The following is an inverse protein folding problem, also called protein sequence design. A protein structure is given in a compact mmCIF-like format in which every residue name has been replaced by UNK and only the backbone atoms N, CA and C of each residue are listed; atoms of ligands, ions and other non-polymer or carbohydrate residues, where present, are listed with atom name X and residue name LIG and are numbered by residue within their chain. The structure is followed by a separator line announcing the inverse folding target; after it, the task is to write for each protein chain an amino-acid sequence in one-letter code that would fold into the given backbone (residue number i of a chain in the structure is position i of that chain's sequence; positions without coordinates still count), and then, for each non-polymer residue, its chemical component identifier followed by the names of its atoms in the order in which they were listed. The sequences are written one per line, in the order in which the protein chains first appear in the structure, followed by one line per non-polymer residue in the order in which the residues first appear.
data_IF_505741517881
#
_entry.id   IF_505741517881
#
_cell.length_a   1.000
_cell.length_b   1.000
_cell.length_c   1.000
_cell.angle_alpha   90.00
_cell.angle_beta   90.00
_cell.angle_gamma   90.00
#
_symmetry.space_group_name_H-M   'P 1'
#
loop_
_entity.id
_entity.type
_entity.pdbx_description
1 polymer ?
#
# COMPACT_ATOMS: atom_id res chain seq x y z
N UNK A 1 -17.44 68.17 30.59
CA UNK A 1 -17.26 66.22 30.86
C UNK A 1 -18.27 66.09 29.17
N UNK A 2 -18.30 65.46 28.16
CA UNK A 2 -18.25 65.37 27.08
C UNK A 2 -17.79 65.46 25.79
N UNK A 3 -16.55 64.35 25.76
CA UNK A 3 -15.85 64.13 24.64
C UNK A 3 -14.88 62.63 24.54
N UNK A 4 -14.95 62.22 25.77
CA UNK A 4 -13.85 61.06 25.92
C UNK A 4 -14.76 60.19 25.49
N UNK A 5 -16.48 60.08 25.71
CA UNK A 5 -16.76 58.96 25.38
C UNK A 5 -17.18 57.87 23.80
N UNK A 6 -16.84 59.06 23.04
CA UNK A 6 -17.14 58.70 21.78
C UNK A 6 -16.24 57.47 20.94
N UNK A 7 -15.06 58.00 21.63
CA UNK A 7 -13.71 57.75 20.72
C UNK A 7 -13.97 56.34 21.22
N UNK A 8 -14.00 55.75 22.37
CA UNK A 8 -13.64 53.90 22.69
C UNK A 8 -14.53 53.41 21.62
N UNK A 9 -15.91 53.91 21.54
CA UNK A 9 -16.92 53.34 21.05
C UNK A 9 -16.99 53.09 19.57
N UNK A 10 -16.32 54.14 18.53
CA UNK A 10 -16.14 53.78 17.21
C UNK A 10 -14.84 52.98 17.19
N UNK A 11 -13.96 52.54 18.35
CA UNK A 11 -12.67 51.88 18.24
C UNK A 11 -12.99 50.13 18.09
N UNK A 12 -14.00 50.51 19.17
CA UNK A 12 -14.55 48.86 19.51
C UNK A 12 -15.61 48.79 18.58
N UNK A 13 -16.28 49.09 17.92
CA UNK A 13 -17.21 48.84 16.27
C UNK A 13 -16.44 49.11 15.31
N UNK A 14 -14.88 49.42 15.38
CA UNK A 14 -13.97 49.06 14.18
C UNK A 14 -13.52 47.62 14.33
N UNK A 15 -13.14 47.54 15.59
CA UNK A 15 -12.45 46.21 15.66
C UNK A 15 -13.71 44.89 15.35
N UNK A 16 -14.88 45.10 15.92
CA UNK A 16 -15.60 44.15 15.41
C UNK A 16 -16.02 44.03 14.41
N UNK A 17 -16.16 44.95 13.20
CA UNK A 17 -16.31 45.22 11.86
C UNK A 17 -15.16 44.17 11.42
N UNK A 18 -13.75 44.73 11.90
CA UNK A 18 -13.12 43.59 11.36
C UNK A 18 -12.46 42.45 12.07
N UNK A 19 -13.01 41.87 13.31
CA UNK A 19 -13.21 40.67 12.88
C UNK A 19 -14.28 39.55 12.36
N UNK A 20 -15.48 40.44 11.98
CA UNK A 20 -16.41 40.12 11.14
C UNK A 20 -16.41 40.12 9.85
N UNK A 21 -15.28 40.69 9.32
CA UNK A 21 -14.47 40.86 8.01
C UNK A 21 -13.45 39.93 7.84
N UNK A 22 -12.63 39.79 8.66
CA UNK A 22 -11.87 38.65 9.05
C UNK A 22 -12.41 36.78 9.17
N UNK A 23 -13.63 36.49 9.75
CA UNK A 23 -13.98 35.72 10.14
C UNK A 23 -14.75 35.38 8.71
N UNK A 24 -15.20 35.68 7.78
CA UNK A 24 -15.86 35.06 6.50
C UNK A 24 -14.53 34.69 5.31
N UNK A 25 -13.30 35.05 5.66
CA UNK A 25 -12.68 35.49 4.88
C UNK A 25 -11.89 33.80 5.29
N UNK A 26 -11.76 33.38 6.67
CA UNK A 26 -10.72 32.59 7.05
C UNK A 26 -11.94 30.78 6.81
N UNK A 27 -12.97 31.12 7.00
CA UNK A 27 -14.24 30.58 6.40
C UNK A 27 -14.44 29.90 5.19
N UNK A 28 -14.68 30.88 4.25
CA UNK A 28 -14.15 30.95 2.94
C UNK A 28 -12.91 30.06 2.09
N UNK A 29 -11.85 30.31 2.67
CA UNK A 29 -10.60 29.65 2.24
C UNK A 29 -11.04 27.83 2.16
N UNK A 30 -11.61 27.76 3.73
CA UNK A 30 -11.22 25.85 3.54
C UNK A 30 -12.69 25.69 3.10
N UNK A 31 -13.48 25.42 2.54
CA UNK A 31 -14.72 24.55 1.91
C UNK A 31 -14.51 25.39 0.54
N UNK A 32 -13.62 24.73 -0.57
CA UNK A 32 -14.01 24.21 -1.78
C UNK A 32 -14.30 23.14 -1.89
N UNK A 33 -15.63 23.19 -2.13
CA UNK A 33 -16.30 21.84 -2.74
C UNK A 33 -14.94 20.81 -3.18
N UNK A 34 -14.42 19.48 -2.29
CA UNK A 34 -14.03 18.89 -3.12
C UNK A 34 -14.62 18.55 -4.33
N UNK A 35 -14.26 18.58 -5.78
CA UNK A 35 -14.90 17.90 -6.87
C UNK A 35 -14.00 16.77 -6.86
N UNK A 36 -13.85 15.62 -5.50
CA UNK A 36 -13.87 14.56 -5.63
C UNK A 36 -15.02 12.76 -6.17
N UNK A 37 -14.53 12.96 -7.38
CA UNK A 37 -15.50 12.09 -7.74
C UNK A 37 -15.32 10.59 -7.15
N UNK A 38 -16.37 10.09 -7.15
CA UNK A 38 -16.69 7.98 -6.01
C UNK A 38 -16.74 6.98 -7.17
N UNK A 39 -16.45 6.23 -7.47
CA UNK A 39 -17.16 5.17 -8.07
C UNK A 39 -17.25 3.73 -7.33
N UNK A 40 -18.00 2.88 -7.66
CA UNK A 40 -17.53 1.30 -6.74
C UNK A 40 -18.12 0.57 -7.74
N UNK A 41 -16.81 -0.82 -8.08
CA UNK A 41 -17.17 -1.70 -8.92
C UNK A 41 -16.93 -2.88 -8.66
N UNK A 42 -16.87 -4.00 -9.28
CA UNK A 42 -16.83 -5.56 -8.76
C UNK A 42 -15.92 -5.81 -9.53
N UNK A 43 -14.90 -6.84 -8.97
CA UNK A 43 -14.14 -7.23 -9.90
C UNK A 43 -15.41 -8.90 -10.74
N UNK A 44 -14.85 -9.47 -11.67
CA UNK A 44 -15.48 -10.68 -12.56
C UNK A 44 -15.52 -11.54 -11.60
N UNK A 45 -16.85 -12.09 -11.41
CA UNK A 45 -17.01 -13.52 -10.26
C UNK A 45 -16.08 -14.58 -10.25
N UNK A 46 -15.41 -15.00 -8.90
CA UNK A 46 -14.85 -16.22 -8.80
C UNK A 46 -15.59 -16.83 -7.45
N UNK A 47 -15.10 -18.08 -7.87
CA UNK A 47 -16.11 -19.06 -6.32
C UNK A 47 -14.58 -19.92 -6.05
N UNK A 48 -15.06 -20.26 -4.68
CA UNK A 48 -14.46 -20.79 -3.51
C UNK A 48 -14.75 -22.03 -3.16
N UNK A 49 -14.55 -23.41 -3.26
CA UNK A 49 -15.05 -24.05 -2.04
C UNK A 49 -13.97 -24.11 -1.04
N UNK A 50 -14.11 -25.37 -0.02
CA UNK A 50 -13.21 -24.99 1.74
C UNK A 50 -12.12 -25.48 0.86
N UNK A 51 -10.74 -25.01 1.54
CA UNK A 51 -9.22 -24.45 1.01
C UNK A 51 -8.98 -24.73 -0.47
N UNK A 52 -9.92 -24.01 -0.89
CA UNK A 52 -9.33 -23.72 -2.17
C UNK A 52 -8.93 -22.27 -2.21
N UNK A 53 -7.91 -21.65 -3.64
CA UNK A 53 -7.40 -20.79 -3.78
C UNK A 53 -7.65 -20.15 -4.91
N UNK A 54 -7.82 -18.60 -5.13
CA UNK A 54 -8.11 -17.91 -6.08
C UNK A 54 -6.95 -16.98 -5.98
N UNK A 55 -6.08 -17.34 -7.41
CA UNK A 55 -4.71 -16.08 -7.60
C UNK A 55 -4.55 -15.84 -8.77
N UNK A 56 -6.03 -14.85 -9.70
CA UNK A 56 -6.18 -14.77 -10.55
C UNK A 56 -5.76 -13.17 -11.61
N UNK A 57 -5.43 -13.03 -12.32
CA UNK A 57 -5.24 -11.44 -12.98
C UNK A 57 -6.85 -11.48 -14.03
N UNK A 58 -7.59 -9.95 -13.70
CA UNK A 58 -8.48 -9.66 -14.14
C UNK A 58 -7.70 -8.55 -15.24
N UNK A 59 -7.40 -8.60 -16.33
CA UNK A 59 -7.02 -7.72 -17.34
C UNK A 59 -8.63 -6.46 -17.45
N UNK A 60 -7.73 -5.20 -18.16
CA UNK A 60 -8.69 -4.14 -18.56
C UNK A 60 -10.13 -4.05 -17.46
N UNK A 61 -9.26 -4.03 -16.13
CA UNK A 61 -10.88 -3.93 -14.96
C UNK A 61 -11.52 -2.43 -15.07
N UNK A 62 -12.48 -2.22 -14.70
CA UNK A 62 -13.34 -1.04 -14.70
C UNK A 62 -12.69 -0.30 -13.25
N UNK A 63 -12.22 0.71 -14.30
CA UNK A 63 -11.61 2.10 -13.95
C UNK A 63 -11.84 3.70 -14.25
N UNK A 64 -11.53 4.31 -13.65
CA UNK A 64 -11.91 5.99 -13.85
C UNK A 64 -10.87 6.17 -15.01
N UNK A 65 -11.31 6.38 -16.34
CA UNK A 65 -10.95 6.94 -17.30
C UNK A 65 -10.43 8.39 -17.59
N UNK A 66 -9.41 8.36 -18.18
CA UNK A 66 -9.20 10.37 -18.64
C UNK A 66 -7.71 10.72 -17.76
N UNK A 67 -7.39 11.66 -18.27
CA UNK A 67 -6.33 12.41 -17.35
C UNK A 67 -7.15 12.89 -15.90
N UNK A 68 -6.85 11.83 -15.00
CA UNK A 68 -7.51 12.46 -13.42
C UNK A 68 -5.80 12.37 -12.42
N UNK A 69 -6.62 12.78 -10.95
CA UNK A 69 -5.61 12.68 -9.85
C UNK A 69 -6.17 11.71 -9.38
N UNK A 70 -5.77 10.21 -8.81
CA UNK A 70 -6.67 9.12 -8.27
C UNK A 70 -6.34 9.78 -6.53
N UNK A 71 -7.32 9.59 -5.78
CA UNK A 71 -7.59 10.22 -4.60
C UNK A 71 -7.38 9.12 -3.39
N UNK A 72 -8.41 7.74 -3.51
CA UNK A 72 -8.12 6.65 -2.76
C UNK A 72 -8.03 5.32 -3.27
N UNK A 73 -7.75 4.37 -3.18
CA UNK A 73 -8.41 2.76 -3.50
C UNK A 73 -8.68 2.37 -2.13
N UNK A 74 -9.96 1.97 -2.21
CA UNK A 74 -10.10 0.13 -1.07
C UNK A 74 -10.55 -0.80 -2.27
N UNK A 75 -10.39 -2.00 -1.24
CA UNK A 75 -11.27 -3.02 -1.92
C UNK A 75 -11.32 -4.00 -0.67
N UNK A 76 -12.40 -4.71 -0.86
CA UNK A 76 -12.80 -6.21 0.31
C UNK A 76 -13.60 -7.49 -0.53
N UNK A 77 -13.40 -8.27 0.05
CA UNK A 77 -14.20 -9.50 -0.86
C UNK A 77 -15.64 -9.59 0.00
N UNK A 78 -16.64 -9.45 -0.72
CA UNK A 78 -17.99 -9.70 -0.95
C UNK A 78 -18.46 -10.49 -1.63
N UNK A 79 -20.19 -11.30 -0.41
CA UNK A 79 -20.98 -12.84 -1.54
C UNK A 79 -21.74 -11.69 -2.89
N UNK A 80 -22.44 -12.88 -2.71
CA UNK A 80 -23.27 -12.44 -4.37
C UNK A 80 -24.76 -11.28 -3.59
N UNK A 81 -24.50 -11.10 -2.54
CA UNK A 81 -25.59 -10.20 -1.83
C UNK A 81 -25.23 -8.41 -1.32
N UNK A 82 -24.02 -8.80 -1.26
CA UNK A 82 -23.04 -7.92 -1.51
C UNK A 82 -22.65 -7.61 -0.15
N UNK A 83 -22.65 -8.67 0.90
CA UNK A 83 -21.88 -8.16 2.40
C UNK A 83 -20.78 -8.83 2.30
N UNK A 84 -19.99 -8.09 2.97
CA UNK A 84 -18.51 -8.32 3.62
C UNK A 84 -18.62 -9.64 4.12
N UNK A 85 -17.14 -10.27 3.47
CA UNK A 85 -16.83 -11.82 3.87
C UNK A 85 -15.88 -11.69 5.05
N UNK A 86 -16.12 -12.42 6.37
CA UNK A 86 -14.93 -12.87 7.21
C UNK A 86 -13.67 -13.27 6.90
N UNK A 87 -12.53 -12.56 7.19
CA UNK A 87 -11.32 -13.11 6.74
C UNK A 87 -11.25 -14.80 7.52
N UNK A 88 -11.93 -15.18 8.64
CA UNK A 88 -11.61 -16.53 8.63
C UNK A 88 -12.72 -17.44 8.50
N UNK A 89 -13.37 -17.12 7.08
CA UNK A 89 -13.76 -17.58 5.99
C UNK A 89 -13.50 -17.58 4.31
N UNK A 90 -13.08 -16.70 4.21
CA UNK A 90 -12.14 -15.89 3.16
C UNK A 90 -11.04 -15.54 3.60
N UNK A 91 -10.07 -15.45 3.33
CA UNK A 91 -8.91 -14.83 3.70
C UNK A 91 -8.14 -14.26 2.53
N UNK A 92 -8.76 -13.16 2.50
CA UNK A 92 -7.82 -11.79 1.38
C UNK A 92 -6.54 -11.76 1.40
N UNK A 93 -5.70 -12.89 1.52
CA UNK A 93 -4.59 -12.55 1.30
C UNK A 93 -3.93 -10.97 0.78
N UNK A 94 -4.41 -10.93 -0.23
CA UNK A 94 -4.09 -9.48 -1.40
C UNK A 94 -4.97 -9.34 -2.20
N UNK A 95 -5.24 -7.86 -2.61
CA UNK A 95 -5.82 -7.71 -3.55
C UNK A 95 -4.21 -6.38 -4.16
N UNK A 96 -4.25 -6.74 -5.47
CA UNK A 96 -2.86 -5.48 -6.25
C UNK A 96 -3.75 -5.32 -7.02
N UNK A 97 -3.41 -3.92 -7.70
CA UNK A 97 -4.20 -2.94 -9.23
C UNK A 97 -2.50 -2.24 -9.52
N UNK A 98 -2.67 -3.34 -11.19
CA UNK A 98 -1.11 -2.79 -11.66
C UNK A 98 -1.54 -1.91 -12.77
N UNK A 99 -0.56 -1.05 -13.15
CA UNK A 99 -0.97 -0.23 -14.36
C UNK A 99 -0.19 -0.49 -15.51
N UNK A 100 -0.38 -1.05 -16.84
CA UNK A 100 0.09 -1.46 -18.36
C UNK A 100 -0.88 -0.35 -19.17
N UNK A 101 0.41 -0.42 -20.05
CA UNK A 101 0.23 -0.13 -21.46
C UNK A 101 -0.04 -1.04 -22.64
N UNK A 102 -0.95 -1.14 -23.22
CA UNK A 102 -1.39 -1.99 -24.10
C UNK A 102 -1.71 -1.34 -25.90
N UNK A 103 -1.26 -2.16 -26.77
CA UNK A 103 -0.71 -1.91 -28.07
C UNK A 103 -2.69 -2.03 -28.75
N UNK A 104 -3.03 -0.48 -29.25
CA UNK A 104 -4.65 -0.50 -29.62
C UNK A 104 -4.49 -1.01 -30.81
N UNK A 105 -5.59 -2.03 -30.65
CA UNK A 105 -5.89 -2.52 -31.97
C UNK A 105 -5.92 -4.25 -31.75
N UNK A 106 -4.77 -4.15 -30.73
CA UNK A 106 -4.63 -5.80 -30.30
C UNK A 106 -5.58 -6.22 -28.79
N UNK A 107 -6.20 -7.37 -28.86
CA UNK A 107 -6.65 -8.10 -27.92
C UNK A 107 -5.43 -8.55 -27.06
N UNK A 108 -5.94 -8.72 -25.42
CA UNK A 108 -5.45 -9.54 -24.69
C UNK A 108 -4.88 -11.25 -25.18
N UNK A 109 -3.91 -11.57 -25.61
CA UNK A 109 -4.31 -12.94 -25.47
C UNK A 109 -4.51 -12.85 -23.74
N UNK A 110 -5.22 -13.47 -23.60
CA UNK A 110 -5.68 -14.04 -22.36
C UNK A 110 -4.01 -14.60 -21.93
N UNK A 111 -3.66 -14.16 -21.10
CA UNK A 111 -2.10 -14.81 -20.81
C UNK A 111 -2.83 -15.92 -19.72
N UNK A 112 -2.30 -17.13 -21.00
CA UNK A 112 -2.54 -18.07 -20.36
C UNK A 112 -2.12 -18.55 -18.52
N UNK A 113 -2.52 -18.86 -17.95
CA UNK A 113 -2.77 -18.93 -16.99
C UNK A 113 -1.79 -19.72 -15.58
N UNK A 114 -0.37 -19.39 -16.92
CA UNK A 114 0.96 -20.49 -16.28
C UNK A 114 2.34 -19.31 -16.68
N UNK A 115 2.51 -17.81 -16.97
CA UNK A 115 3.20 -17.18 -17.12
C UNK A 115 3.13 -15.85 -16.62
N UNK A 116 4.07 -15.78 -15.70
CA UNK A 116 4.21 -14.35 -14.80
C UNK A 116 5.57 -13.97 -15.54
N UNK A 117 5.01 -12.70 -15.85
CA UNK A 117 5.35 -11.73 -16.82
C UNK A 117 6.50 -11.40 -18.16
N UNK A 118 6.36 -12.90 -18.72
CA UNK A 118 6.95 -12.70 -19.59
C UNK A 118 6.14 -12.50 -21.35
N UNK A 119 5.63 -11.20 -21.59
CA UNK A 119 5.65 -11.48 -23.16
C UNK A 119 6.71 -10.83 -24.14
N UNK A 120 7.35 -12.20 -24.57
CA UNK A 120 8.13 -12.17 -25.57
C UNK A 120 7.67 -12.37 -26.65
N UNK A 121 7.03 -10.88 -27.52
CA UNK A 121 6.60 -11.10 -29.03
C UNK A 121 7.71 -10.13 -29.76
N UNK A 122 8.61 -11.37 -30.71
CA UNK A 122 9.29 -10.57 -31.32
C UNK A 122 9.07 -9.42 -32.67
N UNK A 123 8.37 -8.83 -31.98
CA UNK A 123 7.93 -7.02 -32.72
C UNK A 123 7.55 -6.09 -31.53
N UNK A 124 8.47 -6.46 -30.09
CA UNK A 124 8.11 -5.56 -29.12
C UNK A 124 6.92 -5.85 -28.49
N UNK A 125 6.94 -5.81 -27.16
CA UNK A 125 5.06 -6.19 -26.21
C UNK A 125 4.28 -5.44 -26.83
N UNK A 126 3.52 -6.10 -27.05
CA UNK A 126 2.19 -5.40 -27.16
C UNK A 126 1.77 -5.16 -26.19
N UNK A 127 2.17 -5.19 -24.53
CA UNK A 127 1.88 -5.26 -23.31
C UNK A 127 3.28 -4.06 -22.84
N UNK A 128 2.98 -3.27 -21.97
CA UNK A 128 4.13 -3.29 -21.03
C UNK A 128 3.16 -2.58 -19.86
N UNK A 129 4.00 -3.72 -19.17
CA UNK A 129 3.63 -3.16 -17.71
C UNK A 129 4.69 -2.04 -16.78
N UNK A 130 3.43 -1.03 -16.05
CA UNK A 130 4.03 0.06 -15.46
C UNK A 130 4.15 -0.03 -13.91
N UNK A 131 5.50 -0.08 -12.99
CA UNK A 131 5.70 -0.06 -11.83
C UNK A 131 5.32 1.12 -11.33
N UNK A 132 5.39 1.25 -10.17
CA UNK A 132 5.53 2.21 -8.96
C UNK A 132 7.38 2.55 -8.99
N UNK A 133 7.16 3.74 -8.22
CA UNK A 133 8.51 4.04 -8.44
C UNK A 133 9.45 3.65 -7.34
N UNK A 134 9.36 2.61 -6.91
CA UNK A 134 10.08 1.89 -5.98
C UNK A 134 11.35 1.32 -6.95
N UNK A 135 12.14 0.69 -5.87
CA UNK A 135 13.87 -0.10 -6.19
C UNK A 135 13.71 -1.47 -6.86
N UNK A 136 12.71 -1.99 -6.22
CA UNK A 136 12.28 -3.46 -6.50
C UNK A 136 12.47 -3.76 -8.48
N UNK A 137 13.31 -3.74 -8.52
CA UNK A 137 13.98 -4.48 -10.37
C UNK A 137 12.89 -5.63 -10.25
N UNK A 138 13.01 -5.84 -11.58
CA UNK A 138 11.87 -7.02 -12.05
C UNK A 138 10.69 -6.92 -11.91
N UNK A 139 9.92 -5.98 -11.46
CA UNK A 139 8.69 -6.10 -11.64
C UNK A 139 7.97 -7.04 -10.23
N UNK A 140 8.79 -7.12 -9.14
CA UNK A 140 8.34 -7.86 -7.95
C UNK A 140 7.35 -7.63 -7.12
N UNK A 141 7.32 -5.97 -6.77
CA UNK A 141 5.87 -5.40 -5.89
C UNK A 141 6.19 -3.68 -7.02
N UNK A 142 5.34 -4.30 -8.23
CA UNK A 142 4.82 -3.22 -9.34
C UNK A 142 3.74 -2.75 -8.83
N UNK A 143 2.76 -3.17 -7.98
CA UNK A 143 1.53 -2.42 -8.03
C UNK A 143 1.68 -0.77 -7.46
N UNK A 144 0.06 -0.14 -7.40
CA UNK A 144 0.19 1.18 -7.11
C UNK A 144 -1.02 1.44 -5.90
N UNK A 145 -1.81 0.07 -5.77
CA UNK A 145 -2.54 -0.11 -4.48
C UNK A 145 -2.71 -2.06 -4.56
N UNK A 146 -3.10 -1.92 -3.16
CA UNK A 146 -3.31 -3.00 -2.63
C UNK A 146 -2.57 -3.63 -2.00
N UNK A 147 -3.37 -3.46 -0.76
CA UNK A 147 -2.50 -4.70 0.48
C UNK A 147 -3.29 -5.02 1.12
N UNK A 148 -3.22 -6.44 1.38
CA UNK A 148 -4.06 -7.25 1.94
C UNK A 148 -5.40 -7.14 2.46
N UNK A 149 -5.82 -8.01 4.12
CA UNK A 149 -6.64 -7.82 4.23
C UNK A 149 -6.87 -6.33 5.15
N UNK A 150 -6.41 -6.16 5.97
CA UNK A 150 -6.30 -4.80 6.11
C UNK A 150 -6.78 -3.55 5.92
N UNK A 151 -6.92 -3.71 4.79
CA UNK A 151 -7.69 -2.28 4.00
C UNK A 151 -9.03 -2.39 4.35
N UNK A 152 -9.97 -2.99 5.20
CA UNK A 152 -10.85 -2.26 5.99
C UNK A 152 -10.87 -1.27 6.88
N UNK A 153 -9.78 -1.07 7.93
CA UNK A 153 -9.34 -0.84 8.74
C UNK A 153 -8.25 0.19 8.09
N UNK A 154 -8.06 0.36 7.21
CA UNK A 154 -6.83 1.34 6.77
C UNK A 154 -7.24 2.73 6.23
N UNK A 155 -7.07 3.81 6.63
CA UNK A 155 -7.21 4.96 5.81
C UNK A 155 -6.13 4.85 4.48
N UNK A 156 -6.71 4.73 3.51
CA UNK A 156 -6.18 5.39 1.93
C UNK A 156 -6.55 6.45 1.06
N UNK A 157 -6.80 7.56 1.83
CA UNK A 157 -7.04 8.88 1.53
C UNK A 157 -5.67 9.81 1.18
N UNK A 158 -6.08 10.37 -0.08
CA UNK A 158 -4.64 11.17 -0.42
C UNK A 158 -5.33 12.79 -0.18
N UNK A 159 -4.41 13.76 1.12
CA UNK A 159 -4.99 14.59 1.49
C UNK A 159 -4.86 15.65 0.03
N UNK A 160 -6.06 16.82 0.00
CA UNK A 160 -5.66 17.47 -1.03
C UNK A 160 -3.94 18.62 -0.64
N UNK A 161 -3.61 19.00 -1.90
CA UNK A 161 -3.66 19.47 -3.09
C UNK A 161 -3.46 18.05 -3.85
N UNK A 162 -2.69 16.98 -3.15
CA UNK A 162 -1.74 15.69 -3.63
C UNK A 162 -2.54 14.43 -4.64
N UNK A 163 -2.06 13.91 -5.71
CA UNK A 163 -2.84 12.62 -6.31
C UNK A 163 -1.69 11.94 -7.07
N UNK A 164 -2.30 10.97 -7.13
CA UNK A 164 -1.60 10.02 -8.15
C UNK A 164 -2.16 10.24 -9.71
N UNK A 165 -1.08 10.63 -10.56
CA UNK A 165 -1.42 11.00 -12.00
C UNK A 165 -1.46 10.02 -12.85
N UNK A 166 -2.77 9.70 -13.40
CA UNK A 166 -2.83 8.64 -14.32
C UNK A 166 -3.18 9.54 -15.40
N UNK A 167 -3.19 8.64 -16.60
CA UNK A 167 -4.22 9.21 -17.78
C UNK A 167 -3.32 9.99 -18.70
N UNK A 168 -2.18 10.27 -18.44
CA UNK A 168 -2.12 11.65 -19.21
C UNK A 168 -0.96 10.97 -20.38
N UNK A 169 -1.89 11.93 -21.35
CA UNK A 169 -1.40 11.53 -22.53
C UNK A 169 0.05 11.35 -23.29
N UNK A 170 0.95 12.44 -21.91
CA UNK A 170 2.12 12.68 -22.30
C UNK A 170 2.97 11.66 -22.15
N UNK A 171 2.45 10.86 -21.08
CA UNK A 171 3.55 9.35 -20.15
C UNK A 171 3.10 8.22 -21.28
N UNK A 172 1.76 8.09 -22.28
CA UNK A 172 1.66 6.79 -23.02
C UNK A 172 2.38 6.87 -23.92
N UNK A 173 2.50 5.52 -24.44
CA UNK A 173 3.33 5.40 -26.15
C UNK A 173 2.90 5.76 -26.98
N UNK A 174 2.92 6.17 -27.99
CA UNK A 174 2.17 6.19 -29.49
C UNK A 174 1.83 4.55 -29.91
N UNK A 175 0.65 4.97 -30.08
CA UNK A 175 -0.32 3.53 -30.18
C UNK A 175 -0.50 2.86 -29.63
N UNK A 176 -0.47 2.97 -28.01
CA UNK A 176 -0.82 2.52 -26.73
C UNK A 176 -1.95 3.03 -26.40
N UNK A 177 -2.81 2.44 -25.40
CA UNK A 177 -3.51 3.09 -24.24
C UNK A 177 -3.33 2.42 -22.83
N UNK A 178 -3.93 3.29 -22.09
CA UNK A 178 -3.69 2.58 -20.55
C UNK A 178 -4.98 2.00 -19.79
N UNK A 179 -4.21 0.86 -19.87
CA UNK A 179 -5.28 -0.15 -18.94
C UNK A 179 -4.78 -0.33 -17.34
N UNK A 180 -5.63 -1.17 -16.73
CA UNK A 180 -5.30 -1.80 -15.49
C UNK A 180 -5.86 -3.15 -15.05
N UNK A 181 -4.93 -3.74 -14.60
CA UNK A 181 -4.94 -4.75 -14.03
C UNK A 181 -5.45 -5.72 -12.58
N UNK A 182 -6.56 -6.37 -11.95
CA UNK A 182 -6.24 -6.42 -10.68
C UNK A 182 -6.17 -8.19 -10.37
N UNK A 183 -5.12 -8.33 -9.69
CA UNK A 183 -4.72 -9.58 -9.24
C UNK A 183 -5.74 -9.29 -7.72
N UNK A 184 -6.52 -10.85 -7.47
CA UNK A 184 -6.71 -11.32 -6.38
C UNK A 184 -6.54 -12.53 -6.10
N UNK A 185 -5.72 -12.27 -4.80
CA UNK A 185 -5.38 -13.77 -4.10
C UNK A 185 -6.17 -14.19 -2.76
N UNK A 186 -7.44 -14.96 -2.79
CA UNK A 186 -8.18 -15.29 -1.86
C UNK A 186 -7.94 -16.94 -1.60
N UNK A 187 -8.19 -17.51 -0.34
CA UNK A 187 -7.90 -18.91 0.06
C UNK A 187 -9.59 -18.33 1.37
N UNK A 188 -10.06 -19.61 0.78
CA UNK A 188 -11.16 -20.37 1.64
C UNK A 188 -10.87 -21.14 2.54
N UNK A 189 -10.92 -20.70 4.11
CA UNK A 189 -10.24 -21.22 5.31
C UNK A 189 -11.36 -22.10 5.98
N UNK A 190 -12.15 -22.35 5.21
CA UNK A 190 -13.31 -23.36 5.81
C UNK A 190 -13.02 -24.24 5.80
N UNK A 191 -13.36 -25.08 7.36
CA UNK A 191 -12.88 -26.35 7.38
C UNK A 191 -11.26 -26.56 7.41
N UNK A 192 -10.39 -26.18 6.59
CA UNK A 192 -9.05 -26.55 6.65
C UNK A 192 -8.66 -26.79 8.05
N UNK A 193 -7.51 -27.72 8.04
CA UNK A 193 -6.72 -28.08 9.75
C UNK A 193 -6.51 -27.39 9.95
N UNK A 194 -5.54 -26.12 9.52
CA UNK A 194 -4.16 -25.22 9.92
C UNK A 194 -4.57 -24.19 9.52
N UNK A 195 -5.49 -23.14 9.91
CA UNK A 195 -6.25 -21.86 8.91
C UNK A 195 -4.97 -20.99 9.00
N UNK A 196 -3.97 -20.95 10.35
CA UNK A 196 -2.77 -19.93 9.79
C UNK A 196 -1.93 -20.32 8.98
N UNK A 197 -1.64 -22.26 8.92
CA UNK A 197 -0.87 -22.25 8.20
C UNK A 197 -1.01 -22.42 6.48
N UNK A 198 -2.48 -22.20 6.35
CA UNK A 198 -3.20 -21.80 5.04
C UNK A 198 -3.06 -20.75 4.74
N UNK A 199 -2.89 -19.76 5.32
CA UNK A 199 -2.64 -18.16 5.23
C UNK A 199 -1.55 -17.56 5.27
N UNK A 200 -0.61 -18.24 5.81
CA UNK A 200 0.84 -18.20 5.22
C UNK A 200 1.43 -19.57 4.39
N UNK A 201 0.71 -20.02 3.09
CA UNK A 201 1.09 -20.59 2.34
C UNK A 201 1.43 -21.46 2.51
N UNK A 202 1.50 -22.21 3.74
CA UNK A 202 2.78 -23.40 3.69
C UNK A 202 2.56 -24.73 2.98
N UNK A 203 3.50 -25.00 2.30
CA UNK A 203 3.79 -25.76 1.46
C UNK A 203 3.22 -27.24 1.10
N UNK A 204 3.94 -28.12 2.88
CA UNK A 204 3.23 -29.07 3.62
C UNK A 204 1.28 -29.41 3.04
N UNK A 205 1.03 -27.79 3.77
CA UNK A 205 -0.91 -28.34 3.71
C UNK A 205 -1.50 -28.14 2.37
N UNK A 206 -0.70 -27.39 1.07
CA UNK A 206 -0.98 -27.36 -0.31
C UNK A 206 -0.88 -28.63 -1.45
N UNK A 207 0.28 -29.61 -0.54
CA UNK A 207 0.77 -31.07 -1.25
C UNK A 207 1.49 -30.28 -2.41
N UNK A 208 2.49 -29.17 -2.55
CA UNK A 208 3.29 -28.27 -3.07
C UNK A 208 4.67 -28.73 -3.18
N UNK A 209 5.01 -29.26 -4.62
CA UNK A 209 6.74 -29.43 -4.18
C UNK A 209 7.24 -28.83 -5.67
N UNK A 210 6.64 -27.93 -6.71
CA UNK A 210 6.60 -27.44 -7.37
C UNK A 210 6.23 -26.00 -7.89
N UNK A 211 6.59 -25.03 -8.44
CA UNK A 211 5.59 -24.02 -8.48
C UNK A 211 4.77 -23.58 -9.24
N UNK A 212 3.94 -22.59 -9.63
CA UNK A 212 3.20 -22.14 -10.67
C UNK A 212 3.97 -22.53 -12.41
N UNK A 213 5.11 -22.72 -12.22
CA UNK A 213 5.58 -22.86 -13.68
C UNK A 213 6.28 -23.90 -13.88
N UNK A 214 5.77 -25.20 -12.96
CA UNK A 214 6.31 -26.34 -12.75
C UNK A 214 8.28 -26.57 -12.32
N UNK A 215 8.48 -25.87 -12.06
CA UNK A 215 9.80 -25.21 -11.12
C UNK A 215 9.52 -26.67 -10.07
N UNK A 216 10.41 -27.28 -9.67
CA UNK A 216 10.82 -28.06 -8.21
C UNK A 216 11.33 -26.63 -7.29
N UNK A 217 10.51 -26.64 -5.88
CA UNK A 217 10.82 -25.83 -5.24
C UNK A 217 12.30 -26.32 -4.42
N UNK A 218 13.10 -25.48 -3.67
CA UNK A 218 14.42 -26.43 -3.00
C UNK A 218 13.61 -27.12 -1.35
N UNK A 219 14.13 -27.42 -0.98
CA UNK A 219 13.66 -28.40 0.73
C UNK A 219 13.61 -27.51 1.69
N UNK A 220 14.17 -25.89 1.52
CA UNK A 220 14.21 -25.22 2.79
C UNK A 220 13.23 -24.14 2.30
N UNK A 221 12.57 -24.34 1.16
CA UNK A 221 11.17 -23.63 0.98
C UNK A 221 9.85 -23.82 1.90
N UNK A 222 9.79 -23.53 2.70
CA UNK A 222 8.47 -24.13 3.57
C UNK A 222 7.19 -23.60 2.98
N UNK A 223 6.82 -22.44 2.81
CA UNK A 223 5.83 -21.51 2.39
C UNK A 223 5.99 -20.41 1.66
N UNK A 224 4.77 -20.01 1.53
CA UNK A 224 5.05 -18.55 0.46
C UNK A 224 4.04 -18.37 -0.79
N UNK A 225 4.35 -17.64 -1.27
CA UNK A 225 4.21 -17.10 -3.26
C UNK A 225 3.90 -18.46 -3.87
N UNK A 226 5.27 -19.02 -3.77
CA UNK A 226 4.82 -20.16 -4.77
C UNK A 226 4.63 -21.62 -4.17
N UNK A 227 3.66 -21.22 -2.85
CA UNK A 227 2.19 -23.08 -2.50
C UNK A 227 1.52 -22.47 -2.69
N UNK A 228 0.38 -20.97 -2.69
CA UNK A 228 -1.13 -21.12 -3.10
C UNK A 228 -0.92 -20.42 -4.43
N UNK A 229 -0.84 -20.99 -5.34
CA UNK A 229 -0.87 -20.16 -6.68
C UNK A 229 -2.63 -21.05 -7.04
N UNK A 230 -3.04 -20.23 -8.35
CA UNK A 230 -4.42 -20.37 -8.49
C UNK A 230 -4.64 -22.22 -8.64
N UNK A 231 -6.04 -22.36 -8.05
CA UNK A 231 -6.67 -23.74 -8.11
C UNK A 231 -5.69 -24.78 -6.97
N UNK A 232 -4.65 -23.90 -6.13
CA UNK A 232 -4.42 -25.03 -5.14
C UNK A 232 -5.69 -25.25 -4.11
N UNK A 233 -5.41 -26.24 -3.12
CA UNK A 233 -6.11 -26.26 -2.72
C UNK A 233 -5.41 -26.82 -1.23
N UNK A 234 -5.96 -25.67 -0.25
CA UNK A 234 -4.86 -26.16 1.26
C UNK A 234 -5.64 -27.60 2.24
N UNK A 235 -5.18 -28.41 2.33
CA UNK A 235 -5.99 -29.73 3.41
C UNK A 235 -7.01 -28.89 4.26
N UNK A 236 -8.32 -30.00 4.03
CA UNK A 236 -9.68 -29.58 4.35
C UNK A 236 -9.38 -30.90 5.74
N UNK A 237 -10.12 -30.76 6.61
CA UNK A 237 -10.20 -32.13 7.46
C UNK A 237 -11.01 -33.04 6.93
N UNK A 238 -10.41 -34.54 7.80
CA UNK A 238 -11.94 -34.91 6.60
C UNK A 238 -13.38 -34.85 7.56
N UNK A 239 -14.03 -35.25 6.58
CA UNK A 239 -15.32 -35.45 6.14
C UNK A 239 -15.96 -33.94 6.22
N UNK A 240 -15.24 -32.41 6.14
CA UNK A 240 -15.86 -31.63 5.85
C UNK A 240 -16.09 -31.48 4.69
N UNK A 241 -17.25 -31.19 4.49
CA UNK A 241 -18.12 -30.50 3.19
C UNK A 241 -18.79 -28.89 3.77
N UNK A 242 -18.67 -28.28 2.15
CA UNK A 242 -18.59 -26.97 2.29
C UNK A 242 -19.29 -26.62 1.22
N UNK A 243 -20.21 -25.81 0.85
CA UNK A 243 -20.73 -25.17 -0.25
C UNK A 243 -19.60 -24.46 -1.29
N UNK A 244 -19.52 -24.48 -2.18
CA UNK A 244 -18.74 -22.99 -3.36
C UNK A 244 -20.01 -21.99 -3.07
N UNK A 245 -18.83 -20.81 -2.78
CA UNK A 245 -19.78 -19.75 -2.57
C UNK A 245 -18.92 -19.32 -3.66
N UNK A 246 -19.89 -18.17 -4.71
CA UNK A 246 -19.89 -16.98 -5.29
C UNK A 246 -19.20 -15.81 -5.02
N UNK A 247 -18.23 -15.29 -5.14
CA UNK A 247 -17.80 -13.79 -4.36
C UNK A 247 -16.89 -13.28 -5.69
N UNK A 248 -16.57 -12.02 -4.89
CA UNK A 248 -15.93 -10.45 -5.39
C UNK A 248 -15.44 -9.77 -4.91
N UNK A 249 -14.65 -8.86 -5.60
CA UNK A 249 -13.56 -8.18 -5.10
C UNK A 249 -14.55 -7.21 -5.36
N UNK A 250 -15.24 -6.24 -4.10
CA UNK A 250 -15.59 -4.55 -4.77
C UNK A 250 -14.78 -3.70 -4.24
N UNK A 251 -14.68 -2.97 -4.60
CA UNK A 251 -13.47 -2.01 -4.89
C UNK A 251 -14.12 -0.42 -4.99
N UNK A 252 -13.98 0.60 -4.28
CA UNK A 252 -14.29 2.02 -4.23
C UNK A 252 -13.03 2.63 -4.86
N UNK A 253 -13.28 3.74 -5.78
CA UNK A 253 -12.30 4.59 -6.31
C UNK A 253 -12.33 5.92 -6.79
N UNK A 254 -11.85 6.90 -5.32
CA UNK A 254 -11.95 8.36 -5.59
C UNK A 254 -10.90 8.84 -6.38
N UNK A 255 -11.31 10.24 -6.68
CA UNK A 255 -10.36 10.83 -8.25
C UNK A 255 -10.99 12.25 -8.55
N UNK A 256 -10.16 13.17 -8.66
CA UNK A 256 -10.34 14.28 -9.44
C UNK A 256 -10.28 14.45 -11.06
N UNK A 257 -10.87 15.39 -11.16
CA UNK A 257 -10.15 15.52 -12.94
C UNK A 257 -8.89 16.31 -13.08
N UNK A 258 -7.76 16.11 -13.56
CA UNK A 258 -6.52 16.75 -13.88
C UNK A 258 -6.52 18.08 -13.81
N UNK A 259 -6.11 18.70 -13.01
CA UNK A 259 -5.55 20.39 -13.50
C UNK A 259 -4.78 20.52 -13.09
N UNK A 260 -3.89 21.72 -13.01
CA UNK A 260 -2.36 22.47 -12.93
C UNK A 260 -2.49 22.27 -10.93
N UNK A 261 -3.82 22.44 -10.63
CA UNK A 261 -3.90 23.03 -9.11
C UNK A 261 -3.26 21.42 -8.22
N UNK A 262 -3.83 20.21 -9.18
CA UNK A 262 -3.42 19.20 -8.40
C UNK A 262 -1.85 18.63 -8.34
N UNK A 263 -1.09 18.37 -7.45
CA UNK A 263 0.22 18.01 -7.22
C UNK A 263 0.30 16.66 -7.37
N UNK A 264 1.53 16.03 -8.29
CA UNK A 264 1.36 15.00 -8.73
C UNK A 264 2.14 14.08 -7.39
N UNK A 265 2.01 13.03 -6.71
CA UNK A 265 2.99 12.45 -6.13
C UNK A 265 3.44 11.28 -6.65
N UNK A 266 4.60 10.58 -5.90
CA UNK A 266 4.87 9.37 -6.54
C UNK A 266 4.86 8.05 -5.68
N UNK A 267 4.71 6.89 -6.21
CA UNK A 267 4.59 5.81 -5.02
C UNK A 267 5.35 5.10 -5.07
N UNK A 268 6.36 4.69 -3.66
CA UNK A 268 7.19 3.78 -3.57
C UNK A 268 6.70 2.46 -2.33
N UNK A 269 6.98 1.21 -2.97
CA UNK A 269 6.83 0.05 -2.36
C UNK A 269 8.29 -0.15 -2.06
N UNK A 270 8.95 0.05 -0.51
CA UNK A 270 9.61 -0.55 0.19
C UNK A 270 10.09 -1.99 0.58
N UNK A 271 10.95 -2.89 0.42
CA UNK A 271 10.80 -4.16 0.88
C UNK A 271 12.13 -4.44 1.74
N UNK A 272 11.54 -4.73 3.06
CA UNK A 272 12.76 -4.86 4.45
C UNK A 272 13.44 -5.93 3.62
N UNK A 273 12.97 -7.62 2.76
CA UNK A 273 14.07 -8.20 2.17
C UNK A 273 15.03 -7.82 1.43
N UNK A 274 15.06 -6.38 0.79
CA UNK A 274 15.86 -6.30 -0.16
C UNK A 274 17.20 -6.72 0.15
N UNK A 275 18.24 -6.46 -1.00
CA UNK A 275 19.83 -6.88 -0.49
C UNK A 275 20.48 -6.08 -1.98
N UNK A 276 20.84 -5.07 -1.39
CA UNK A 276 21.50 -4.37 -2.63
C UNK A 276 23.12 -5.03 -2.87
N UNK A 277 23.12 -5.34 -3.57
CA UNK A 277 24.32 -6.20 -4.86
C UNK A 277 25.03 -5.25 -5.42
N UNK A 278 26.07 -4.71 -4.62
CA UNK A 278 27.01 -3.84 -5.32
C UNK A 278 28.11 -4.67 -6.19
N UNK A 279 28.59 -4.53 -7.17
CA UNK A 279 29.67 -5.33 -7.91
C UNK A 279 30.96 -5.18 -7.57
N UNK A 280 32.02 -6.05 -7.18
CA UNK A 280 32.81 -5.74 -6.80
C UNK A 280 34.06 -4.58 -7.87
N UNK A 281 34.64 -3.83 -7.07
CA UNK A 281 36.00 -3.02 -8.11
C UNK A 281 34.95 -1.97 -8.80
N UNK A 282 33.19 -1.22 -8.70
CA UNK A 282 33.29 0.01 -8.92
C UNK A 282 33.34 0.79 -7.87
N UNK A 283 34.20 2.15 -7.89
CA UNK A 283 33.68 3.40 -6.99
C UNK A 283 32.69 4.15 -7.58
N UNK A 284 31.95 4.06 -8.33
CA UNK A 284 30.90 4.84 -9.10
C UNK A 284 29.42 4.48 -7.98
N UNK A 285 29.20 5.58 -7.70
CA UNK A 285 28.05 5.47 -6.01
C UNK A 285 26.99 5.31 -6.82
N UNK A 286 26.06 4.50 -6.66
CA UNK A 286 24.41 4.01 -6.44
C UNK A 286 23.47 3.91 -8.02
N UNK A 287 24.43 4.17 -8.73
CA UNK A 287 23.64 3.99 -10.43
C UNK A 287 23.93 2.50 -10.69
N UNK A 288 24.39 1.46 -10.54
CA UNK A 288 24.78 0.16 -10.95
C UNK A 288 24.14 -0.96 -9.98
N UNK A 289 23.57 -0.71 -8.48
CA UNK A 289 23.48 -1.37 -7.43
C UNK A 289 21.94 -2.33 -7.96
N UNK A 290 22.66 -3.55 -7.97
CA UNK A 290 21.39 -4.77 -7.85
C UNK A 290 20.31 -4.69 -7.26
N UNK A 291 19.05 -4.13 -7.32
CA UNK A 291 18.58 -4.07 -6.25
C UNK A 291 17.85 -5.86 -5.92
N UNK A 292 17.43 -6.89 -5.10
CA UNK A 292 17.41 -8.04 -4.75
C UNK A 292 16.08 -8.47 -3.70
N UNK A 293 14.99 -7.47 -4.17
CA UNK A 293 13.63 -7.74 -3.45
C UNK A 293 13.18 -9.39 -3.17
N UNK A 294 13.15 -10.03 -2.24
CA UNK A 294 12.38 -11.16 -2.25
C UNK A 294 11.11 -11.42 -1.75
N UNK A 295 10.15 -10.07 -1.81
CA UNK A 295 8.91 -9.88 -0.99
C UNK A 295 8.48 -10.51 0.18
N UNK A 296 8.93 -11.62 0.96
CA UNK A 296 8.62 -12.48 1.63
C UNK A 296 9.80 -13.58 2.22
N UNK A 297 9.58 -13.61 3.78
CA UNK A 297 10.30 -14.33 4.50
C UNK A 297 10.18 -14.82 5.86
N UNK A 298 10.85 -16.31 6.51
CA UNK A 298 10.26 -16.51 7.30
C UNK A 298 10.52 -15.96 9.03
N UNK A 299 10.08 -15.77 9.97
CA UNK A 299 9.63 -15.70 11.35
C UNK A 299 9.75 -16.90 12.28
N UNK A 300 11.56 -17.54 12.65
CA UNK A 300 11.29 -18.59 13.78
C UNK A 300 10.59 -18.62 14.90
N UNK A 301 10.50 -19.33 15.59
CA UNK A 301 9.95 -18.97 17.11
C UNK A 301 11.04 -18.86 17.77
N UNK A 302 10.57 -18.13 18.69
CA UNK A 302 11.54 -18.26 20.00
C UNK A 302 11.33 -19.56 21.06
N UNK A 303 12.47 -20.07 21.98
CA UNK A 303 12.61 -20.66 22.43
C UNK A 303 11.69 -20.63 24.06
N UNK A 304 11.47 -21.22 24.58
CA UNK A 304 11.05 -20.65 26.31
C UNK A 304 12.06 -21.07 27.36
N UNK A 305 13.58 -21.40 26.62
CA UNK A 305 14.58 -21.65 27.35
C UNK A 305 15.88 -20.42 27.30
N UNK A 306 15.39 -19.40 27.06
CA UNK A 306 16.55 -18.66 26.25
C UNK A 306 15.87 -17.55 26.73
N UNK A 307 16.48 -16.62 27.77
CA UNK A 307 16.26 -15.08 28.18
C UNK A 307 16.59 -14.58 26.64
N UNK A 308 16.19 -14.47 26.23
CA UNK A 308 15.46 -13.38 24.59
C UNK A 308 16.05 -12.15 24.77
N UNK A 309 16.32 -11.29 25.65
CA UNK A 309 16.85 -10.12 26.08
C UNK A 309 15.52 -9.03 24.93
N UNK A 310 15.68 -9.49 23.57
CA UNK A 310 14.56 -9.03 23.09
C UNK A 310 13.03 -9.17 22.87
N UNK A 311 12.76 -9.49 23.45
CA UNK A 311 11.45 -10.02 24.09
C UNK A 311 10.57 -11.11 23.36
N UNK A 312 10.85 -11.87 22.79
CA UNK A 312 10.89 -12.84 21.23
C UNK A 312 9.99 -12.17 20.01
N UNK A 313 11.01 -10.74 19.62
CA UNK A 313 10.48 -9.96 18.61
C UNK A 313 11.58 -10.24 17.44
N UNK A 314 11.13 -10.23 16.25
CA UNK A 314 12.34 -10.28 15.41
C UNK A 314 12.28 -9.04 14.59
N UNK A 315 13.37 -8.60 14.36
CA UNK A 315 13.75 -7.64 13.84
C UNK A 315 14.67 -8.04 12.70
N UNK A 316 13.64 -7.54 11.33
CA UNK A 316 14.15 -7.25 9.82
C UNK A 316 14.40 -5.84 9.68
N UNK A 317 15.63 -5.61 9.22
CA UNK A 317 15.93 -3.77 8.68
C UNK A 317 16.41 -4.31 7.68
N UNK A 318 16.23 -3.42 6.08
CA UNK A 318 17.06 -2.69 5.64
C UNK A 318 18.03 -1.65 5.06
N UNK A 319 18.75 -1.23 4.91
CA UNK A 319 18.70 0.43 4.71
C UNK A 319 19.05 0.44 2.98
N UNK A 320 18.63 1.70 2.23
CA UNK A 320 18.65 1.79 0.93
C UNK A 320 18.62 3.51 0.73
N UNK A 321 19.23 3.41 -0.86
CA UNK A 321 19.06 4.95 -1.09
C UNK A 321 18.01 5.11 -1.99
N UNK A 322 17.30 6.40 -1.41
CA UNK A 322 16.15 6.50 -2.16
C UNK A 322 16.82 7.46 -3.58
N UNK A 323 16.04 6.81 -4.62
CA UNK A 323 16.58 7.23 -5.95
C UNK A 323 15.99 9.06 -6.25
N UNK A 324 15.17 8.99 -5.97
CA UNK A 324 14.44 10.29 -6.07
C UNK A 324 13.48 10.80 -4.72
N UNK A 325 13.89 11.82 -3.81
CA UNK A 325 13.33 12.35 -2.28
C UNK A 325 11.91 13.12 -3.15
N UNK A 326 12.00 13.59 -2.21
CA UNK A 326 10.45 14.69 -1.67
C UNK A 326 10.16 14.38 -0.50
N UNK A 327 8.53 15.16 -0.32
CA UNK A 327 7.92 15.68 0.57
C UNK A 327 7.40 14.10 1.03
N UNK A 328 7.08 13.88 2.19
CA UNK A 328 6.24 12.65 2.38
C UNK A 328 4.89 13.44 2.52
N UNK A 329 3.80 12.33 1.98
CA UNK A 329 2.34 12.62 1.91
C UNK A 329 1.74 11.83 2.61
N UNK A 330 2.19 10.20 2.37
CA UNK A 330 1.53 9.40 3.43
C UNK A 330 2.56 8.45 3.23
N UNK A 331 1.95 7.91 4.51
CA UNK A 331 2.74 6.22 4.49
C UNK A 331 1.83 5.03 5.37
N UNK A 332 2.02 3.51 4.67
CA UNK A 332 1.54 2.90 5.87
C UNK A 332 2.55 1.49 5.31
N UNK A 333 2.48 0.72 6.48
CA UNK A 333 3.29 -1.03 5.93
C UNK A 333 2.00 -1.71 6.04
N UNK A 334 2.34 -2.89 4.98
CA UNK A 334 1.98 -4.11 5.23
C UNK A 334 2.58 -5.25 5.51
N UNK A 335 1.78 -6.32 6.56
CA UNK A 335 2.08 -7.12 7.36
C UNK A 335 1.36 -8.06 7.52
N UNK A 336 1.85 -9.69 7.72
CA UNK A 336 1.12 -10.68 7.76
C UNK A 336 0.90 -10.81 9.39
N UNK A 337 -0.05 -11.77 9.57
CA UNK A 337 -0.53 -12.26 11.13
C UNK A 337 0.99 -12.57 11.81
N UNK A 338 1.31 -12.43 12.56
CA UNK A 338 2.39 -12.24 13.57
C UNK A 338 3.26 -10.71 13.81
N UNK A 339 2.80 -9.48 12.52
CA UNK A 339 3.21 -8.12 12.61
C UNK A 339 3.14 -7.52 13.63
N UNK A 340 4.20 -6.93 14.47
CA UNK A 340 4.16 -5.77 15.24
C UNK A 340 4.10 -4.13 15.15
N UNK A 341 4.28 -4.32 14.49
CA UNK A 341 4.85 -2.97 13.44
C UNK A 341 5.78 -2.86 12.84
N UNK A 342 5.91 -1.86 11.74
CA UNK A 342 7.18 -1.23 10.75
C UNK A 342 7.29 0.17 11.06
N UNK A 343 8.66 0.25 10.76
CA UNK A 343 9.19 1.97 10.91
C UNK A 343 10.45 2.11 9.93
N UNK A 344 10.05 3.65 9.29
CA UNK A 344 10.77 3.81 8.16
C UNK A 344 11.48 4.92 8.59
N UNK A 345 12.90 4.69 8.83
CA UNK A 345 13.81 6.06 9.32
C UNK A 345 14.84 7.01 8.04
N UNK A 346 15.09 8.20 8.45
CA UNK A 346 16.16 8.78 7.73
C UNK A 346 17.53 8.33 8.08
N UNK A 347 18.45 9.05 7.52
CA UNK A 347 19.60 8.66 7.45
C UNK A 347 20.29 9.17 8.85
N UNK A 348 19.83 10.16 9.56
CA UNK A 348 19.90 10.58 10.49
C UNK A 348 19.38 10.10 11.50
N UNK A 349 18.51 8.81 11.76
CA UNK A 349 18.08 8.15 12.68
C UNK A 349 16.16 8.78 12.68
N UNK A 350 15.97 10.08 12.19
CA UNK A 350 14.77 10.56 12.10
C UNK A 350 13.43 9.60 11.81
N UNK A 351 12.28 9.73 12.65
CA UNK A 351 11.36 8.75 12.08
C UNK A 351 10.57 9.37 11.09
N UNK A 352 10.36 8.94 9.58
CA UNK A 352 9.54 9.47 8.92
C UNK A 352 8.64 8.87 9.11
N UNK A 353 8.39 7.82 9.21
CA UNK A 353 6.91 7.02 9.52
C UNK A 353 7.09 5.88 10.16
N UNK A 354 6.07 5.85 11.13
CA UNK A 354 5.39 3.95 12.13
C UNK A 354 4.05 3.79 11.50
N UNK A 355 3.90 2.76 11.76
CA UNK A 355 2.85 2.04 10.83
C UNK A 355 2.28 0.85 11.82
N UNK A 356 1.54 0.64 12.61
CA UNK A 356 1.11 -0.68 13.57
C UNK A 356 -0.36 -0.85 12.71
N UNK A 357 -0.02 -2.51 13.24
CA UNK A 357 -1.42 -3.17 12.68
C UNK A 357 -2.53 -3.58 14.16
N UNK A 358 -3.20 -2.98 13.33
CA UNK A 358 -4.44 -3.38 14.36
C UNK A 358 -5.45 -4.85 14.32
N UNK A 359 -5.15 -5.72 15.22
CA UNK A 359 -6.07 -6.93 15.47
C UNK A 359 -7.42 -6.43 15.56
N UNK A 360 -8.28 -7.64 14.53
CA UNK A 360 -9.36 -8.14 15.21
C UNK A 360 -9.74 -8.88 16.84
N UNK A 361 -11.00 -8.63 17.29
CA UNK A 361 -11.57 -8.80 18.63
C UNK A 361 -12.67 -9.95 18.68
N UNK A 362 -13.28 -9.86 17.46
CA UNK A 362 -14.70 -10.48 17.19
C UNK A 362 -14.64 -11.65 15.86
N UNK A 363 -15.55 -11.43 15.12
CA UNK A 363 -15.73 -12.69 14.34
C UNK A 363 -16.77 -11.77 13.19
N UNK A 364 -17.09 -10.61 13.08
CA UNK A 364 -17.61 -10.06 11.98
C UNK A 364 -16.63 -9.27 11.25
N UNK A 365 -16.91 -9.31 10.09
CA UNK A 365 -16.04 -8.77 8.63
C UNK A 365 -15.76 -7.34 9.44
N UNK A 366 -14.04 -7.44 9.49
CA UNK A 366 -13.02 -6.17 9.81
C UNK A 366 -12.81 -6.05 11.11
N UNK A 367 -13.37 -7.15 12.34
CA UNK A 367 -12.72 -7.26 13.35
C UNK A 367 -12.42 -8.76 13.49
N UNK A 368 -11.62 -9.09 12.88
CA UNK A 368 -11.69 -10.74 12.72
C UNK A 368 -10.60 -10.98 13.58
N UNK A 369 -10.74 -12.07 15.00
CA UNK A 369 -9.69 -11.95 16.15
C UNK A 369 -8.64 -12.97 15.64
N UNK A 370 -7.41 -12.67 15.88
CA UNK A 370 -5.80 -13.10 14.77
C UNK A 370 -6.01 -12.87 13.94
N UNK A 371 -7.10 -11.72 12.77
CA UNK A 371 -6.39 -11.16 11.60
C UNK A 371 -5.50 -9.39 11.92
N UNK A 372 -4.94 -9.35 11.43
CA UNK A 372 -4.36 -7.94 10.92
C UNK A 372 -5.72 -7.14 10.12
N UNK A 373 -6.79 -6.46 10.77
CA UNK A 373 -8.05 -5.93 10.41
C UNK A 373 -7.71 -4.34 9.78
N UNK A 374 -6.86 -3.72 10.38
CA UNK A 374 -6.08 -2.54 9.93
C UNK A 374 -4.52 -2.22 10.01
N UNK A 375 -4.15 -1.57 9.68
CA UNK A 375 -2.75 -0.54 10.22
C UNK A 375 -3.24 1.27 10.11
N UNK A 376 -1.84 1.70 11.14
CA UNK A 376 -1.94 2.93 11.34
C UNK A 376 -1.49 3.67 10.32
N UNK A 377 -2.02 4.71 9.89
CA UNK A 377 -1.52 5.46 8.43
C UNK A 377 -0.54 6.38 8.82
N UNK A 378 0.48 7.10 8.11
CA UNK A 378 1.11 8.40 8.66
C UNK A 378 0.48 8.95 7.55
N UNK A 379 0.26 10.32 7.91
CA UNK A 379 0.13 12.03 7.36
C UNK A 379 1.10 12.84 7.68
N UNK A 380 2.19 13.21 7.32
CA UNK A 380 2.72 13.92 7.98
C UNK A 380 2.50 15.35 7.59
N UNK A 381 2.42 16.39 8.08
CA UNK A 381 2.09 17.58 7.50
C UNK A 381 2.50 18.25 6.30
N UNK A 382 2.06 18.70 5.87
CA UNK A 382 2.80 18.72 4.47
C UNK A 382 4.12 19.58 4.48
N UNK A 383 5.34 19.57 3.93
CA UNK A 383 6.40 20.61 4.20
C UNK A 383 7.14 20.13 5.84
N UNK A 384 6.91 18.98 6.44
CA UNK A 384 7.22 18.53 7.61
C UNK A 384 8.20 17.65 7.71
N UNK A 385 8.07 16.28 7.18
CA UNK A 385 9.11 15.69 6.22
C UNK A 385 9.77 15.31 4.81
N UNK A 386 11.21 15.71 4.59
CA UNK A 386 11.36 15.68 3.33
C UNK A 386 12.74 14.48 3.41
N UNK A 387 12.55 13.58 2.22
CA UNK A 387 13.60 12.79 2.26
C UNK A 387 14.53 13.54 0.63
N UNK A 388 15.81 13.64 0.91
CA UNK A 388 16.77 13.98 0.31
C UNK A 388 17.33 13.02 -0.95
N UNK A 389 17.07 13.59 -2.47
CA UNK A 389 17.73 12.82 -3.39
C UNK A 389 18.89 11.95 -2.45
N UNK A 390 18.75 10.85 -3.13
CA UNK A 390 20.06 9.56 -2.63
C UNK A 390 20.14 9.70 -1.20
N UNK A 391 19.52 10.19 -0.06
CA UNK A 391 19.28 9.63 0.81
C UNK A 391 18.85 8.07 1.60
N UNK A 392 19.84 7.69 2.72
CA UNK A 392 19.38 6.01 2.81
C UNK A 392 18.66 6.14 3.58
N UNK A 393 17.28 5.73 3.59
CA UNK A 393 16.63 4.73 4.26
C UNK A 393 16.78 3.88 4.94
N UNK A 394 16.11 3.80 6.36
CA UNK A 394 16.21 2.04 6.64
C UNK A 394 14.28 1.86 7.06
N UNK A 395 14.23 0.63 6.22
CA UNK A 395 13.04 0.16 6.96
C UNK A 395 13.31 -0.35 7.88
N UNK A 396 12.50 -0.89 9.13
CA UNK A 396 12.92 -1.84 9.44
C UNK A 396 10.82 -2.81 10.23
N UNK A 397 10.91 -3.79 9.99
CA UNK A 397 9.44 -4.35 10.13
C UNK A 397 9.82 -5.61 11.59
N UNK A 398 8.96 -5.58 12.49
CA UNK A 398 8.92 -6.14 13.31
C UNK A 398 7.57 -7.05 13.57
N UNK A 399 8.24 -8.34 13.98
CA UNK A 399 7.07 -9.68 13.90
C UNK A 399 7.34 -10.37 15.31
N UNK A 400 6.54 -10.94 15.67
CA UNK A 400 6.76 -11.54 17.56
C UNK A 400 6.83 -13.01 16.84
N UNK A 401 7.65 -13.26 17.95
CA UNK A 401 7.76 -14.82 17.68
C UNK A 401 7.40 -15.84 18.64
N UNK A 402 6.71 -15.03 19.45
CA UNK A 402 6.69 -16.02 20.41
C UNK A 402 5.43 -17.08 20.75
N UNK A 403 4.45 -17.34 19.73
CA UNK A 403 3.28 -18.15 19.65
C UNK A 403 3.69 -19.27 18.74
N UNK A 404 4.51 -18.69 17.38
CA UNK A 404 4.80 -20.04 16.54
C UNK A 404 6.06 -19.31 16.10
N UNK A 405 6.47 -20.00 14.97
CA UNK A 405 7.15 -19.73 13.69
C UNK A 405 6.34 -19.40 12.54
N UNK A 406 6.54 -18.35 12.37
CA UNK A 406 5.70 -17.93 10.63
C UNK A 406 6.62 -17.66 9.61
N UNK A 407 5.70 -18.69 8.01
CA UNK A 407 6.37 -18.62 6.92
C UNK A 407 5.92 -17.46 6.11
N UNK A 408 6.60 -17.33 4.79
CA UNK A 408 6.04 -16.39 4.11
C UNK A 408 5.59 -15.19 4.27
N UNK A 409 6.24 -14.06 5.29
CA UNK A 409 5.73 -12.87 5.78
C UNK A 409 5.89 -12.03 5.01
N UNK A 410 5.42 -10.63 5.00
CA UNK A 410 5.79 -9.94 4.32
C UNK A 410 6.14 -8.98 4.96
N UNK A 411 7.13 -7.94 4.48
CA UNK A 411 7.79 -6.45 5.37
C UNK A 411 7.64 -5.60 4.23
N UNK A 412 6.63 -4.70 3.97
CA UNK A 412 6.42 -3.94 2.75
C UNK A 412 6.01 -2.91 3.84
N UNK A 413 6.61 -1.24 2.88
CA UNK A 413 5.96 -0.04 3.07
C UNK A 413 5.71 0.53 2.10
N UNK A 414 4.53 1.27 2.17
CA UNK A 414 4.14 2.21 1.10
C UNK A 414 4.15 3.71 1.60
N UNK A 415 5.09 4.42 0.15
CA UNK A 415 4.98 5.74 0.53
C UNK A 415 4.33 6.67 -0.66
N UNK A 416 3.93 7.66 -0.01
CA UNK A 416 3.80 8.95 -1.21
C UNK A 416 4.17 9.81 -0.90
N UNK A 417 5.01 10.41 -2.11
CA UNK A 417 6.12 11.24 -1.89
C UNK A 417 6.04 12.18 -3.42
N UNK A 418 5.89 13.50 -2.56
CA UNK A 418 5.56 14.92 -3.32
C UNK A 418 6.94 15.32 -3.82
N UNK A 419 7.54 15.42 -5.23
CA UNK A 419 8.86 16.09 -5.70
C UNK A 419 8.84 17.60 -4.54
N UNK A 420 7.81 18.30 -5.00
CA UNK A 420 7.48 19.51 -4.72
C UNK A 420 6.29 19.56 -4.19
N UNK A 421 6.72 21.23 -3.77
CA UNK A 421 4.78 21.65 -2.78
C UNK A 421 4.70 22.75 -3.64
N UNK A 422 3.39 23.01 -3.47
CA UNK A 422 2.56 24.26 -3.96
C UNK A 422 3.29 25.24 -3.19
N UNK A 423 3.87 26.16 -3.76
CA UNK A 423 4.00 28.02 -3.15
C UNK A 423 3.17 28.41 -2.18
N UNK A 424 2.15 28.07 -2.13
CA UNK A 424 1.34 28.46 -0.56
C UNK A 424 1.60 27.79 0.45
N UNK A 425 2.24 26.10 0.35
CA UNK A 425 2.69 25.45 1.58
C UNK A 425 3.69 25.95 2.11
N UNK A 426 4.51 26.60 1.16
CA UNK A 426 5.95 26.71 1.60
C UNK A 426 5.96 28.49 2.89
N UNK A 427 4.86 29.25 1.96
CA UNK A 427 4.87 30.35 2.62
C UNK A 427 4.22 30.26 4.32
N UNK A 428 3.37 28.86 4.44
CA UNK A 428 2.77 28.75 5.98
C UNK A 428 3.88 28.04 6.79
N UNK A 429 5.02 26.87 5.83
CA UNK A 429 5.84 27.01 6.89
C UNK A 429 7.21 27.57 7.62
N UNK A 430 7.41 28.77 6.86
CA UNK A 430 8.41 29.97 7.13
C UNK A 430 7.62 31.22 7.86
N UNK A 431 6.34 31.14 7.63
CA UNK A 431 5.66 31.93 8.90
C UNK A 431 5.71 30.97 10.01
N UNK A 432 5.14 29.60 10.42
CA UNK A 432 5.54 28.80 11.40
C UNK A 432 6.96 28.93 12.43
N UNK A 433 8.20 28.88 11.27
CA UNK A 433 9.51 28.60 12.10
C UNK A 433 9.77 30.37 12.35
N UNK A 434 8.97 31.43 11.67
CA UNK A 434 9.02 32.86 12.61
C UNK A 434 8.30 32.86 13.57
N UNK A 435 7.39 32.56 13.83
CA UNK A 435 6.00 32.50 14.94
C UNK A 435 6.99 31.52 16.20
N UNK A 436 7.86 30.86 15.83
CA UNK A 436 7.88 30.22 16.95
C UNK A 436 9.69 30.73 17.14
N UNK A 437 10.51 31.64 16.86
CA UNK A 437 11.73 32.39 17.25
C UNK A 437 10.64 33.89 17.55
N UNK A 438 9.55 33.86 18.31
CA UNK A 438 8.90 35.46 18.78
C UNK A 438 8.77 34.91 20.00
N UNK A 439 8.60 33.91 20.35
CA UNK A 439 8.36 32.84 21.66
C UNK A 439 9.28 33.16 22.87
N UNK A 440 10.73 33.06 22.01
CA UNK A 440 12.28 33.26 22.77
C UNK A 440 12.66 34.84 22.87
N UNK A 441 11.50 35.30 22.75
CA UNK A 441 12.03 36.84 22.81
C UNK A 441 11.58 37.34 24.27
N UNK A 442 10.54 37.09 24.67
CA UNK A 442 10.04 37.10 26.39
C UNK A 442 10.35 35.87 27.07
N UNK A 443 11.65 36.14 27.42
CA UNK A 443 11.59 35.09 28.97
C UNK A 443 13.03 35.58 29.14
#
# INVERSE_FOLDING_TARGET
MRLVSLSRAYVFLSAISLLLLVTPLSHALWKKESNIKEAVFLSPKFELGPGSVENKYYYDMDFPRGHIGLKSFTGEVVDEEGNSVPLHETYLHHWAVLRYYQRKGTEVVTLSSNDGHRVHSESGPDYILVSNSGICQEHSVPQYFGIGSETRGTATDIPDPFGIEVGNSAQIPDGFEEKWLLNVHAIDTRGVEDRLGCTECKCDLYNITVDKHGRPLTPDYLGGLLCCYHKTQCRVKEGFEGPRRSLYLRYTVKWVDWSESVVPVKIYVIDVTDTLQVPNGSNSKALSAKHNCKVEYDVESCSNNNEDSNGCIDVKRTSLPMPRGGYVIYGVAHQHAGGIGSTLYGQDGRVICSSMPSYGSGSEAGNEEGYIVGMSTCYPRPGSIKIIDGETVTLESNYSRSSRTHIGVMGLFYLLVAEQLPDQLLKHSSQASLFSNIDNIFY
#
